data_IF_688877891410
#
_entry.id   IF_688877891410
#
_cell.length_a   1.000
_cell.length_b   1.000
_cell.length_c   1.000
_cell.angle_alpha   90.00
_cell.angle_beta   90.00
_cell.angle_gamma   90.00
#
_symmetry.space_group_name_H-M   'P 1'
#
loop_
_entity.id
_entity.type
_entity.pdbx_description
1 polymer ?
#
# COMPACT_ATOMS: atom_id res chain seq x y z
N UNK A 1 4.88 -0.95 44.22
CA UNK A 1 5.36 -1.36 42.80
C UNK A 1 4.72 -1.01 41.77
N UNK A 2 4.37 0.29 41.91
CA UNK A 2 3.67 0.74 40.24
C UNK A 2 4.31 2.06 40.13
N UNK A 3 5.78 2.53 40.46
CA UNK A 3 6.17 3.96 39.84
C UNK A 3 7.23 3.35 38.52
N UNK A 4 7.58 1.99 38.68
CA UNK A 4 8.68 1.84 37.60
C UNK A 4 8.27 1.21 36.06
N UNK A 5 6.55 0.70 36.40
CA UNK A 5 5.95 1.44 35.18
C UNK A 5 5.66 2.14 34.06
N UNK A 6 5.30 3.08 35.61
CA UNK A 6 4.81 4.75 34.48
C UNK A 6 5.97 5.44 33.92
N UNK A 7 7.38 5.16 34.82
CA UNK A 7 8.07 5.50 33.90
C UNK A 7 9.17 5.03 32.76
N UNK A 8 8.77 3.60 32.41
CA UNK A 8 8.60 2.56 31.52
C UNK A 8 8.06 3.07 30.19
N UNK A 9 6.51 3.33 30.45
CA UNK A 9 5.63 3.44 29.78
C UNK A 9 5.49 5.24 29.18
N UNK A 10 6.45 6.46 29.62
CA UNK A 10 6.71 7.51 29.49
C UNK A 10 7.66 7.39 28.70
N UNK A 11 8.95 6.47 28.81
CA UNK A 11 10.10 6.63 28.32
C UNK A 11 9.56 6.11 26.64
N UNK A 12 8.80 4.97 26.64
CA UNK A 12 8.62 4.08 25.34
C UNK A 12 7.61 5.02 24.61
N UNK A 13 6.78 6.08 24.84
CA UNK A 13 5.92 6.84 24.48
C UNK A 13 6.70 8.03 23.58
N UNK A 14 7.75 8.49 24.50
CA UNK A 14 8.67 9.31 24.00
C UNK A 14 9.76 8.92 22.93
N UNK A 15 10.15 8.10 22.98
CA UNK A 15 10.84 7.03 22.14
C UNK A 15 10.00 6.76 20.64
N UNK A 16 8.60 6.57 21.00
CA UNK A 16 7.55 6.61 19.89
C UNK A 16 7.70 8.09 19.03
N UNK A 17 7.41 9.22 19.66
CA UNK A 17 6.82 10.35 19.14
C UNK A 17 8.42 10.66 18.84
N UNK A 18 9.69 10.14 19.23
CA UNK A 18 10.68 10.80 18.70
C UNK A 18 11.06 10.17 17.41
N UNK A 19 10.57 8.76 17.31
CA UNK A 19 10.98 8.79 16.42
C UNK A 19 9.71 9.05 15.21
N UNK A 20 8.72 9.22 15.54
CA UNK A 20 7.58 9.93 14.67
C UNK A 20 8.33 10.98 13.82
N UNK A 21 8.61 12.00 14.80
CA UNK A 21 9.23 12.99 14.37
C UNK A 21 10.52 13.12 13.27
N UNK A 22 11.49 12.16 13.46
CA UNK A 22 12.34 11.97 12.47
C UNK A 22 12.26 11.29 11.46
N UNK A 23 11.14 10.50 11.75
CA UNK A 23 10.67 9.68 10.07
C UNK A 23 9.40 11.05 9.34
N UNK A 24 9.11 11.56 10.15
CA UNK A 24 8.39 13.02 9.51
C UNK A 24 9.43 13.86 8.56
N UNK A 25 10.67 14.27 9.57
CA UNK A 25 11.91 14.98 8.95
C UNK A 25 12.16 14.46 7.88
N UNK A 26 12.58 12.95 7.89
CA UNK A 26 13.76 12.48 6.86
C UNK A 26 12.52 12.40 5.50
N UNK A 27 11.05 12.25 5.90
CA UNK A 27 10.16 12.35 4.46
C UNK A 27 9.85 13.95 4.04
N UNK A 28 10.27 14.58 4.75
CA UNK A 28 10.33 16.01 4.29
C UNK A 28 11.37 16.11 3.26
N UNK A 29 12.44 15.77 3.60
CA UNK A 29 13.99 15.72 2.98
C UNK A 29 14.30 14.18 1.64
N UNK A 30 13.52 13.49 1.74
CA UNK A 30 13.18 12.95 0.58
C UNK A 30 12.31 13.85 -0.44
N UNK A 31 11.31 13.77 0.48
CA UNK A 31 10.38 15.22 -0.96
C UNK A 31 11.21 16.27 -1.25
N UNK A 32 12.02 16.40 -0.74
CA UNK A 32 12.78 18.12 -1.18
C UNK A 32 14.00 17.20 -2.48
N UNK A 33 14.31 16.48 -1.67
CA UNK A 33 15.89 16.08 -2.53
C UNK A 33 15.09 14.95 -4.17
N UNK A 34 14.07 14.81 -4.00
CA UNK A 34 13.24 13.77 -4.87
C UNK A 34 12.82 14.82 -6.14
N UNK A 35 12.22 15.94 -5.55
CA UNK A 35 11.97 17.30 -6.40
C UNK A 35 13.22 17.49 -7.33
N UNK A 36 14.47 18.06 -6.38
CA UNK A 36 15.39 18.08 -7.12
C UNK A 36 15.80 17.65 -8.03
N UNK A 37 15.71 16.53 -7.73
CA UNK A 37 16.14 15.32 -8.72
C UNK A 37 15.15 15.10 -10.04
N UNK A 38 13.87 15.27 -9.95
CA UNK A 38 13.17 15.24 -11.25
C UNK A 38 13.29 16.55 -11.91
N UNK A 39 13.58 18.04 -11.14
CA UNK A 39 13.75 19.01 -11.62
C UNK A 39 15.32 18.78 -12.96
N UNK A 40 16.53 18.35 -12.02
CA UNK A 40 17.69 18.25 -13.18
C UNK A 40 16.84 17.57 -14.35
N UNK A 41 15.95 16.52 -14.49
CA UNK A 41 15.83 16.14 -15.74
C UNK A 41 14.84 17.15 -16.55
N UNK A 42 14.07 17.46 -15.98
CA UNK A 42 12.67 18.74 -16.32
C UNK A 42 13.73 19.73 -16.76
N UNK A 43 15.19 20.04 -17.02
CA UNK A 43 15.64 21.29 -17.05
C UNK A 43 16.54 21.17 -18.40
N UNK A 44 16.76 19.80 -18.36
CA UNK A 44 17.56 19.40 -19.72
C UNK A 44 16.82 18.99 -20.86
N UNK A 45 17.50 20.24 -22.05
CA UNK A 45 16.60 20.04 -23.37
C UNK A 45 16.68 18.56 -24.46
N UNK A 46 17.73 17.62 -23.88
CA UNK A 46 18.11 16.53 -24.63
C UNK A 46 17.22 15.31 -24.14
N UNK A 47 16.88 15.69 -22.70
CA UNK A 47 15.85 14.73 -22.03
C UNK A 47 14.15 15.47 -22.23
N UNK A 48 13.69 16.70 -22.53
CA UNK A 48 12.51 17.11 -22.96
C UNK A 48 12.17 16.81 -24.09
N UNK A 49 13.13 16.95 -25.45
CA UNK A 49 13.06 16.09 -26.33
C UNK A 49 12.74 14.51 -26.50
N UNK A 50 13.13 13.72 -25.69
CA UNK A 50 12.97 12.22 -25.54
C UNK A 50 11.91 12.18 -25.27
N UNK A 51 11.17 12.91 -23.61
CA UNK A 51 10.35 12.99 -22.97
C UNK A 51 8.86 12.94 -24.09
N UNK A 52 8.46 14.17 -24.90
CA UNK A 52 7.67 14.57 -25.59
C UNK A 52 8.06 13.31 -26.79
N UNK A 53 8.58 12.82 -27.76
CA UNK A 53 8.29 11.93 -28.19
C UNK A 53 7.95 10.86 -27.32
N UNK A 54 8.17 10.37 -26.17
CA UNK A 54 7.93 9.28 -25.60
C UNK A 54 6.18 9.74 -25.10
N UNK A 55 5.72 10.71 -25.20
CA UNK A 55 4.40 11.15 -24.78
C UNK A 55 4.07 11.06 -25.89
N UNK A 56 4.23 11.56 -27.02
CA UNK A 56 3.36 11.59 -28.78
C UNK A 56 3.16 9.66 -28.95
N UNK A 57 4.71 9.10 -28.34
CA UNK A 57 3.86 7.23 -29.13
C UNK A 57 3.40 6.72 -28.06
N UNK A 58 3.08 7.49 -26.64
CA UNK A 58 2.34 6.80 -25.29
C UNK A 58 0.87 7.21 -25.86
N UNK A 59 0.82 8.61 -26.03
CA UNK A 59 -0.82 8.93 -26.98
C UNK A 59 -1.67 8.15 -27.83
N UNK A 60 -0.63 7.84 -28.63
CA UNK A 60 -0.33 6.70 -30.06
C UNK A 60 -1.16 5.44 -29.52
N UNK A 61 -0.82 4.99 -28.58
CA UNK A 61 -0.12 3.66 -27.78
C UNK A 61 -1.81 3.45 -27.11
N UNK A 62 -1.99 4.41 -26.34
CA UNK A 62 -2.91 4.50 -25.32
C UNK A 62 -4.77 4.77 -26.31
N UNK A 63 -4.55 5.20 -27.35
CA UNK A 63 -5.73 5.19 -28.37
C UNK A 63 -5.57 3.96 -28.84
N UNK A 64 -5.03 3.06 -29.46
CA UNK A 64 -5.21 1.96 -30.01
C UNK A 64 -5.61 0.66 -28.78
N UNK A 65 -4.87 0.99 -27.78
CA UNK A 65 -5.04 0.18 -26.74
C UNK A 65 -6.68 0.57 -26.09
N UNK A 66 -7.24 1.50 -25.87
CA UNK A 66 -8.62 1.40 -25.69
C UNK A 66 -9.56 1.71 -27.16
N UNK A 67 -8.84 1.19 -28.69
CA UNK A 67 -10.00 0.76 -29.87
C UNK A 67 -9.96 -0.74 -29.28
N UNK A 68 -8.49 -1.45 -28.91
CA UNK A 68 -8.89 -3.30 -28.59
C UNK A 68 -9.86 -3.17 -27.50
N UNK A 69 -9.74 -2.80 -26.56
CA UNK A 69 -10.98 -2.73 -25.19
C UNK A 69 -11.60 -2.49 -25.76
N UNK A 70 -12.36 -1.73 -26.53
CA UNK A 70 -13.75 -1.96 -27.20
C UNK A 70 -13.75 -3.40 -28.09
N UNK A 71 -13.29 -3.96 -28.46
CA UNK A 71 -13.69 -4.88 -28.78
C UNK A 71 -14.26 -6.02 -27.69
N UNK A 72 -15.59 -7.05 -28.14
CA UNK A 72 -16.45 -7.26 -27.08
C UNK A 72 -15.59 -8.32 -26.32
N UNK A 73 -14.86 -8.95 -26.83
CA UNK A 73 -14.35 -10.58 -26.18
C UNK A 73 -13.11 -9.77 -25.01
N UNK A 74 -12.28 -8.58 -25.59
CA UNK A 74 -11.24 -7.97 -24.28
C UNK A 74 -12.15 -7.22 -23.93
N UNK A 75 -13.24 -6.60 -23.57
CA UNK A 75 -14.07 -6.28 -22.80
C UNK A 75 -14.78 -6.82 -21.69
N UNK A 76 -15.11 -7.95 -22.45
CA UNK A 76 -15.66 -8.80 -21.28
C UNK A 76 -14.24 -9.47 -20.17
N UNK A 77 -13.37 -9.89 -21.04
CA UNK A 77 -12.05 -10.25 -20.17
C UNK A 77 -11.65 -9.22 -19.11
N UNK A 78 -11.91 -7.68 -19.78
CA UNK A 78 -11.45 -6.88 -18.64
C UNK A 78 -12.55 -6.60 -17.48
N UNK A 79 -13.26 -7.05 -17.74
CA UNK A 79 -14.88 -7.15 -16.90
C UNK A 79 -14.65 -7.91 -15.90
N UNK A 80 -14.08 -9.24 -16.29
CA UNK A 80 -14.12 -10.46 -15.44
C UNK A 80 -12.70 -10.37 -14.62
N UNK A 81 -11.97 -9.96 -15.14
CA UNK A 81 -10.67 -9.25 -14.21
C UNK A 81 -11.05 -8.73 -13.11
N UNK A 82 -11.33 -7.64 -13.21
CA UNK A 82 -12.08 -6.68 -12.19
C UNK A 82 -12.79 -7.22 -11.42
N UNK A 83 -13.79 -7.57 -11.54
CA UNK A 83 -14.73 -9.00 -10.69
C UNK A 83 -13.64 -9.62 -9.59
N UNK A 84 -13.22 -10.57 -10.88
CA UNK A 84 -11.93 -11.62 -9.88
C UNK A 84 -11.28 -11.20 -8.92
N UNK A 85 -10.68 -9.74 -9.02
CA UNK A 85 -9.98 -8.97 -8.22
C UNK A 85 -10.92 -8.33 -6.55
N UNK A 86 -11.98 -7.87 -7.30
CA UNK A 86 -12.97 -7.54 -6.17
C UNK A 86 -13.54 -8.22 -5.57
N UNK A 87 -13.91 -10.12 -5.98
CA UNK A 87 -13.86 -11.20 -5.10
C UNK A 87 -12.38 -11.70 -4.22
N UNK A 88 -11.84 -11.47 -4.99
CA UNK A 88 -10.20 -12.04 -4.19
C UNK A 88 -10.33 -10.97 -2.89
N UNK A 89 -10.45 -9.88 -3.10
CA UNK A 89 -10.32 -8.90 -2.13
C UNK A 89 -11.17 -9.33 -0.85
N UNK A 90 -12.21 -9.48 -0.91
CA UNK A 90 -13.28 -9.89 -0.14
C UNK A 90 -13.44 -11.02 0.54
N UNK A 91 -12.44 -12.54 -0.48
CA UNK A 91 -12.54 -13.45 0.11
C UNK A 91 -10.65 -13.52 1.57
N UNK A 92 -9.71 -12.44 0.99
CA UNK A 92 -8.74 -12.50 1.61
C UNK A 92 -9.11 -11.72 2.89
N UNK A 93 -10.37 -10.37 2.56
CA UNK A 93 -10.81 -9.92 3.94
C UNK A 93 -11.52 -10.65 5.38
N UNK A 94 -12.10 -11.67 4.69
CA UNK A 94 -12.83 -12.34 5.39
C UNK A 94 -12.01 -13.64 6.24
N UNK A 95 -11.06 -14.01 5.26
CA UNK A 95 -10.34 -14.86 5.66
C UNK A 95 -9.49 -13.79 6.87
N UNK A 96 -9.17 -13.23 6.55
CA UNK A 96 -8.31 -12.54 8.00
C UNK A 96 -9.17 -12.23 8.92
N UNK A 97 -10.79 -11.99 8.87
CA UNK A 97 -11.62 -12.00 9.87
C UNK A 97 -11.63 -13.06 10.48
N UNK A 98 -11.55 -14.10 10.00
CA UNK A 98 -11.47 -15.86 10.09
C UNK A 98 -10.67 -16.10 10.93
N UNK A 99 -9.12 -15.83 10.44
CA UNK A 99 -7.57 -16.03 11.08
C UNK A 99 -7.72 -15.29 12.32
N UNK A 100 -8.16 -14.04 12.79
CA UNK A 100 -8.22 -13.41 13.83
C UNK A 100 -9.35 -13.81 14.90
N UNK A 101 -10.39 -14.83 14.58
CA UNK A 101 -10.94 -15.17 15.31
C UNK A 101 -10.47 -16.44 15.74
N UNK A 102 -10.00 -17.32 14.64
CA UNK A 102 -9.45 -18.55 14.86
C UNK A 102 -7.90 -18.69 16.15
N UNK A 103 -7.27 -17.38 15.69
CA UNK A 103 -6.28 -17.57 16.82
C UNK A 103 -6.84 -16.54 18.50
N UNK A 104 -7.55 -15.82 18.08
CA UNK A 104 -7.92 -15.49 19.46
C UNK A 104 -8.91 -16.64 20.45
N UNK A 105 -9.64 -17.72 19.54
CA UNK A 105 -10.62 -18.68 20.55
C UNK A 105 -9.39 -19.98 20.69
N UNK A 106 -8.22 -20.42 19.57
CA UNK A 106 -7.75 -21.54 19.40
C UNK A 106 -6.23 -21.15 20.53
N UNK A 107 -6.02 -20.19 20.28
CA UNK A 107 -4.05 -19.45 20.75
C UNK A 107 -3.50 -20.16 19.54
N UNK A 108 -3.86 -20.61 18.42
CA UNK A 108 -2.92 -21.62 17.67
C UNK A 108 -2.31 -20.06 16.53
N UNK A 109 -1.27 -20.32 16.42
CA UNK A 109 -0.27 -19.33 15.62
C UNK A 109 0.46 -19.82 13.78
N UNK A 110 -0.84 -21.52 13.79
CA UNK A 110 -0.67 -21.80 12.56
C UNK A 110 -1.56 -22.86 11.84
N UNK A 111 -2.00 -23.02 11.23
CA UNK A 111 -3.09 -23.78 10.55
C UNK A 111 -2.53 -24.88 9.02
N UNK A 112 -3.28 -26.28 9.33
CA UNK A 112 -2.60 -26.55 8.05
C UNK A 112 -3.63 -26.67 7.40
N UNK A 113 -3.27 -26.68 5.93
CA UNK A 113 -3.93 -25.95 4.83
C UNK A 113 -4.41 -27.63 4.34
N UNK A 114 -5.45 -27.54 3.66
CA UNK A 114 -6.30 -28.98 2.70
C UNK A 114 -5.39 -29.42 2.11
N UNK A 115 -4.05 -28.93 1.72
CA UNK A 115 -2.98 -29.66 0.86
C UNK A 115 -1.99 -30.05 1.91
N UNK A 116 -2.33 -30.16 3.47
CA UNK A 116 -1.66 -30.47 3.87
C UNK A 116 -0.02 -29.58 4.20
N UNK A 117 0.00 -28.76 3.89
CA UNK A 117 0.95 -27.41 4.33
C UNK A 117 0.84 -26.57 5.05
N UNK A 118 1.81 -26.58 6.18
CA UNK A 118 1.80 -26.30 7.50
C UNK A 118 1.94 -24.53 7.34
N UNK A 119 0.65 -23.51 7.09
CA UNK A 119 0.79 -22.27 7.23
C UNK A 119 1.10 -21.10 9.08
N UNK A 120 2.04 -20.10 8.54
CA UNK A 120 1.76 -19.68 10.06
C UNK A 120 0.72 -18.30 9.64
N UNK A 121 -0.07 -18.07 11.01
CA UNK A 121 -0.58 -16.79 10.71
C UNK A 121 0.56 -15.38 11.20
N UNK A 122 0.61 -14.49 10.29
CA UNK A 122 1.38 -12.98 10.57
C UNK A 122 0.12 -12.16 10.73
N UNK A 123 0.94 -11.79 11.39
CA UNK A 123 0.20 -10.04 12.36
C UNK A 123 0.59 -8.93 11.87
N UNK A 124 0.39 -7.74 11.46
CA UNK A 124 0.72 -7.07 10.90
C UNK A 124 0.25 -5.74 11.53
N UNK A 125 0.51 -4.58 12.84
CA UNK A 125 0.10 -3.59 12.85
C UNK A 125 1.00 -2.51 12.40
N UNK A 126 -0.02 -1.48 12.19
CA UNK A 126 0.54 -0.29 11.55
C UNK A 126 0.03 0.81 12.30
N UNK A 127 0.36 1.78 12.18
CA UNK A 127 -0.32 3.24 12.98
C UNK A 127 -0.61 3.69 11.29
N UNK A 128 -1.76 4.53 11.09
CA UNK A 128 -2.74 5.12 10.46
C UNK A 128 -2.89 6.46 11.30
N UNK A 129 -2.68 7.47 9.88
CA UNK A 129 -2.99 8.65 10.79
C UNK A 129 -4.68 8.75 10.45
N UNK A 130 -5.72 8.88 11.98
CA UNK A 130 -6.88 9.33 11.91
C UNK A 130 -7.15 10.50 11.34
N UNK A 131 -7.55 9.89 9.99
CA UNK A 131 -8.63 10.91 9.42
C UNK A 131 -10.01 11.70 9.94
N UNK A 132 -10.07 12.67 10.88
CA UNK A 132 -10.31 13.37 11.44
C UNK A 132 -10.71 14.48 9.76
N UNK A 133 -11.75 14.16 9.39
CA UNK A 133 -12.74 14.67 8.21
C UNK A 133 -13.82 15.39 9.14
N UNK A 134 -13.85 16.64 8.66
CA UNK A 134 -15.31 16.84 9.41
C UNK A 134 -16.46 16.21 9.29
N UNK A 135 -17.16 15.90 11.19
CA UNK A 135 -18.26 15.07 10.96
C UNK A 135 -19.68 16.27 10.73
N UNK A 136 -20.22 16.83 9.19
CA UNK A 136 -21.19 17.20 8.90
C UNK A 136 -22.57 16.67 9.59
#
# INVERSE_FOLDING_TARGET
MDSTNANDYLNLENQIKTLIDQIDTLKEEIKNQKQMYDDSFQNDTTFKEHDDKVKEASKIRQATKAQILKQGNVAEISEKIIDSRADLKGMQNTLSELLIQYQKESGATQIESNKGEILRLVNSVKLVKESSGPQE
#
